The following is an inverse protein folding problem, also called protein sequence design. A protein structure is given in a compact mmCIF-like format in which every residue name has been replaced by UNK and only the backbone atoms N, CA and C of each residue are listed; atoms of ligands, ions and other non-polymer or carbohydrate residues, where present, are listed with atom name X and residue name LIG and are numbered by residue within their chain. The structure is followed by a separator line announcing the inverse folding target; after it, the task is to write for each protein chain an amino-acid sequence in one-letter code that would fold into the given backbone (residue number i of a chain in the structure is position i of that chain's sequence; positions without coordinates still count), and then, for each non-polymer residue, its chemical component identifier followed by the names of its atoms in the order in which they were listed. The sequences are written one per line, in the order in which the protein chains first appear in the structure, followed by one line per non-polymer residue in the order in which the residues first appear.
data_IF_038965731552
#
_entry.id   IF_038965731552
#
_cell.length_a   1.000
_cell.length_b   1.000
_cell.length_c   1.000
_cell.angle_alpha   90.00
_cell.angle_beta   90.00
_cell.angle_gamma   90.00
#
_symmetry.space_group_name_H-M   'P 1'
#
loop_
_entity.id
_entity.type
_entity.pdbx_description
1 polymer ?
#
# COMPACT_ATOMS: atom_id res chain seq x y z
N UNK A 1 -3.63 30.02 13.71
CA UNK A 1 -4.46 29.46 14.58
C UNK A 1 -5.59 28.15 13.96
N UNK A 2 -5.74 27.20 13.61
CA UNK A 2 -6.76 26.48 13.07
C UNK A 2 -7.91 26.55 13.82
N UNK A 3 -9.05 26.88 13.64
CA UNK A 3 -10.65 26.64 14.74
C UNK A 3 -11.35 26.04 14.26
N UNK A 4 -11.39 24.88 14.71
CA UNK A 4 -11.76 23.50 15.08
C UNK A 4 -13.42 23.94 14.50
N UNK A 5 -14.20 24.81 15.06
CA UNK A 5 -15.63 25.16 15.11
C UNK A 5 -15.66 25.59 12.92
N UNK A 6 -14.63 26.25 12.57
CA UNK A 6 -14.62 26.48 11.05
C UNK A 6 -13.83 24.75 10.27
N UNK A 7 -13.26 23.91 10.56
CA UNK A 7 -13.35 23.08 9.98
C UNK A 7 -14.46 22.27 10.31
N UNK A 8 -14.99 22.33 11.43
CA UNK A 8 -16.27 21.05 11.53
C UNK A 8 -17.59 21.83 10.70
N UNK A 9 -17.64 23.11 10.18
CA UNK A 9 -18.87 23.59 9.52
C UNK A 9 -18.22 23.36 7.66
N UNK A 10 -16.89 23.48 7.86
CA UNK A 10 -16.26 23.31 6.32
C UNK A 10 -16.44 21.86 6.26
N UNK A 11 -16.61 20.75 7.19
CA UNK A 11 -16.56 19.51 6.73
C UNK A 11 -18.07 19.07 6.55
N UNK A 12 -19.08 19.68 7.72
CA UNK A 12 -20.59 19.55 7.28
C UNK A 12 -21.22 20.05 5.85
N UNK A 13 -20.38 21.10 5.20
CA UNK A 13 -20.62 21.72 4.09
C UNK A 13 -20.22 20.78 3.26
N UNK A 14 -18.98 20.36 3.45
CA UNK A 14 -18.33 18.95 1.78
C UNK A 14 -19.42 18.24 1.90
N UNK A 15 -20.13 17.36 2.91
CA UNK A 15 -21.09 16.15 3.07
C UNK A 15 -22.26 16.87 2.65
N UNK A 16 -22.71 17.99 2.34
CA UNK A 16 -23.98 18.72 1.84
C UNK A 16 -25.05 18.77 3.08
N UNK A 17 -24.96 18.65 4.08
CA UNK A 17 -25.42 18.65 5.15
C UNK A 17 -25.94 20.26 5.42
N UNK A 18 -27.14 20.06 5.74
CA UNK A 18 -27.81 21.38 6.65
C UNK A 18 -27.12 21.07 8.09
N UNK A 19 -27.39 22.24 8.66
CA UNK A 19 -26.93 22.48 10.66
C UNK A 19 -28.40 21.31 11.39
N UNK A 20 -29.48 21.67 10.58
CA UNK A 20 -30.55 20.82 10.92
C UNK A 20 -30.63 19.37 10.96
N UNK A 21 -30.14 18.76 9.61
CA UNK A 21 -29.58 17.24 9.50
C UNK A 21 -28.55 16.81 10.39
N UNK A 22 -27.23 17.66 10.50
CA UNK A 22 -26.19 16.98 11.03
C UNK A 22 -26.62 16.62 12.65
N UNK A 23 -27.41 17.74 13.06
CA UNK A 23 -27.87 17.78 14.39
C UNK A 23 -28.71 16.99 14.69
N UNK A 24 -29.80 16.50 13.84
CA UNK A 24 -30.46 15.27 13.58
C UNK A 24 -29.31 13.71 14.09
N UNK A 25 -28.85 13.51 13.15
CA UNK A 25 -27.94 12.28 12.30
C UNK A 25 -26.89 11.87 13.50
N UNK A 26 -26.23 13.21 14.12
CA UNK A 26 -25.73 12.95 15.17
C UNK A 26 -25.93 13.25 16.78
N UNK A 27 -27.53 13.02 17.03
CA UNK A 27 -28.13 13.06 17.91
C UNK A 27 -28.00 13.97 18.80
N UNK A 28 -28.03 15.22 18.40
CA UNK A 28 -28.21 16.76 19.22
C UNK A 28 -28.76 18.04 18.78
N UNK A 29 -29.16 18.48 19.88
CA UNK A 29 -30.15 19.84 19.35
C UNK A 29 -29.46 20.41 18.26
N UNK A 30 -30.39 21.08 16.97
CA UNK A 30 -29.97 22.10 16.39
C UNK A 30 -29.50 23.25 17.28
N UNK A 31 -29.39 23.67 18.00
CA UNK A 31 -29.08 24.84 19.27
C UNK A 31 -27.45 24.55 19.69
N UNK A 32 -27.62 22.93 19.56
CA UNK A 32 -26.10 22.33 19.92
C UNK A 32 -25.20 22.33 19.00
N UNK A 33 -25.52 22.08 18.02
CA UNK A 33 -24.82 22.07 17.05
C UNK A 33 -24.65 23.56 16.43
N UNK A 34 -25.33 24.53 16.80
CA UNK A 34 -24.57 25.74 16.46
C UNK A 34 -23.87 26.39 17.57
N UNK A 35 -23.70 25.87 18.55
CA UNK A 35 -22.71 26.34 19.48
C UNK A 35 -21.26 25.51 19.58
N UNK A 36 -21.41 24.59 18.73
CA UNK A 36 -20.01 23.78 18.11
C UNK A 36 -19.73 24.77 17.29
N UNK A 37 -20.33 25.36 15.86
CA UNK A 37 -19.92 25.79 14.73
C UNK A 37 -19.47 27.42 15.12
N UNK A 38 -19.86 27.94 16.14
CA UNK A 38 -19.72 29.27 16.62
C UNK A 38 -18.09 29.06 17.70
N UNK A 39 -17.89 28.13 18.09
CA UNK A 39 -16.86 27.66 19.01
C UNK A 39 -17.05 28.11 20.53
N UNK A 40 -18.21 28.54 20.60
CA UNK A 40 -19.06 28.52 22.25
C UNK A 40 -18.93 27.02 22.99
N UNK A 41 -18.78 25.94 22.46
CA UNK A 41 -18.80 24.84 22.74
C UNK A 41 -18.02 23.95 22.73
N UNK A 42 -17.18 23.20 22.65
CA UNK A 42 -17.00 21.86 22.17
C UNK A 42 -17.23 20.73 22.00
N UNK A 43 -17.32 20.07 20.52
CA UNK A 43 -17.99 18.74 20.35
C UNK A 43 -18.06 17.70 21.33
N UNK A 44 -18.59 16.88 21.20
CA UNK A 44 -18.60 15.23 22.24
C UNK A 44 -17.84 14.34 21.61
N UNK A 45 -17.06 13.73 21.93
CA UNK A 45 -16.72 11.92 21.26
C UNK A 45 -17.88 11.60 20.66
N UNK A 46 -19.14 11.79 21.30
CA UNK A 46 -20.22 11.14 20.82
C UNK A 46 -21.05 11.49 19.40
N UNK A 47 -20.94 12.79 19.39
CA UNK A 47 -20.94 13.72 18.03
C UNK A 47 -19.58 13.45 17.13
N UNK A 48 -18.50 13.02 17.67
CA UNK A 48 -17.90 13.44 16.68
C UNK A 48 -17.73 11.90 15.92
N UNK A 49 -18.13 10.93 17.11
CA UNK A 49 -18.41 9.40 16.50
C UNK A 49 -19.47 9.26 15.52
N UNK A 50 -20.78 9.54 15.63
CA UNK A 50 -21.56 10.26 15.10
C UNK A 50 -21.24 10.60 13.49
N UNK A 51 -20.61 11.92 13.27
CA UNK A 51 -20.06 12.28 12.55
C UNK A 51 -18.84 11.70 11.60
N UNK A 52 -18.23 11.14 12.07
CA UNK A 52 -17.35 10.14 11.57
C UNK A 52 -18.24 8.64 10.81
N UNK A 53 -19.23 8.25 11.09
CA UNK A 53 -19.82 7.32 10.60
C UNK A 53 -21.15 8.07 9.30
N UNK A 54 -21.52 9.08 9.38
CA UNK A 54 -21.66 9.99 8.08
C UNK A 54 -20.67 10.10 7.04
N UNK A 55 -18.89 10.00 6.63
CA UNK A 55 -18.18 10.00 6.22
C UNK A 55 -17.00 11.20 6.40
N UNK A 56 -17.46 12.25 8.03
CA UNK A 56 -16.60 12.87 7.91
C UNK A 56 -15.34 12.87 8.26
N UNK A 57 -14.59 13.26 8.08
CA UNK A 57 -12.49 13.21 8.10
C UNK A 57 -12.61 14.15 9.46
N UNK A 58 -12.33 13.22 10.54
CA UNK A 58 -12.46 13.65 11.85
C UNK A 58 -10.82 14.09 12.02
N UNK A 59 -9.55 13.75 10.91
CA UNK A 59 -8.12 14.26 11.29
C UNK A 59 -8.41 15.61 10.90
N UNK A 60 -9.48 15.55 9.44
CA UNK A 60 -9.31 17.34 9.09
C UNK A 60 -9.89 18.12 10.24
N UNK A 61 -10.56 17.94 10.88
CA UNK A 61 -11.16 18.47 12.06
C UNK A 61 -10.41 19.37 12.91
N UNK A 62 -9.24 18.67 13.19
CA UNK A 62 -8.21 18.73 14.24
C UNK A 62 -6.95 19.35 13.65
N UNK A 63 -6.02 18.47 12.37
CA UNK A 63 -5.31 18.94 12.09
C UNK A 63 -5.25 20.32 10.60
N UNK A 64 -6.60 20.60 10.34
CA UNK A 64 -6.91 21.46 8.99
C UNK A 64 -6.39 20.64 7.53
N UNK A 65 -5.99 19.87 7.61
CA UNK A 65 -5.29 18.59 6.30
C UNK A 65 -6.35 17.28 6.18
N UNK A 66 -6.71 17.60 4.91
CA UNK A 66 -7.88 16.43 4.27
C UNK A 66 -6.63 15.14 4.77
N UNK A 67 -7.47 14.32 5.44
CA UNK A 67 -6.87 12.90 5.03
C UNK A 67 -6.81 12.63 3.81
N UNK A 68 -5.67 12.28 2.91
CA UNK A 68 -5.84 11.60 1.82
C UNK A 68 -6.16 10.34 1.62
N UNK A 69 -7.54 10.16 1.55
CA UNK A 69 -8.09 8.78 1.85
C UNK A 69 -8.83 8.50 0.18
N UNK A 70 -8.62 9.43 -0.82
CA UNK A 70 -8.48 9.14 -2.30
C UNK A 70 -7.64 8.38 -2.66
N UNK A 71 -6.95 6.70 -2.18
CA UNK A 71 -6.19 6.14 -2.89
C UNK A 71 -6.79 6.15 -4.33
N UNK A 72 -6.58 6.11 -5.73
CA UNK A 72 -6.98 6.22 -6.74
C UNK A 72 -7.25 4.61 -6.94
N UNK A 73 -7.90 4.13 -7.64
CA UNK A 73 -8.77 2.71 -7.78
C UNK A 73 -7.65 1.48 -7.70
N UNK A 74 -6.41 1.82 -8.69
CA UNK A 74 -5.46 1.09 -8.56
C UNK A 74 -4.23 1.08 -7.76
N UNK A 75 -4.07 1.76 -6.96
CA UNK A 75 -3.27 1.92 -4.99
C UNK A 75 -4.48 1.58 -4.51
N UNK A 76 -5.53 1.33 -4.02
CA UNK A 76 -6.29 0.68 -3.05
C UNK A 76 -6.51 -0.58 -3.69
N UNK A 77 -6.80 -0.85 -4.90
CA UNK A 77 -6.65 -2.54 -5.36
C UNK A 77 -4.81 -3.07 -4.99
N UNK A 78 -3.61 -2.29 -5.27
CA UNK A 78 -3.25 -3.03 -4.83
C UNK A 78 -2.28 -2.61 -3.31
N UNK A 79 -3.24 -2.45 -2.65
CA UNK A 79 -3.08 -2.28 -0.74
C UNK A 79 -3.75 -3.28 -0.68
N UNK A 80 -4.79 -3.54 -1.12
CA UNK A 80 -5.79 -4.36 -0.51
C UNK A 80 -5.41 -5.64 -1.42
N UNK A 81 -4.72 -6.01 -2.25
CA UNK A 81 -4.39 -7.08 -2.14
C UNK A 81 -2.91 -7.37 -1.42
N UNK A 82 -2.10 -6.47 -1.41
CA UNK A 82 -1.40 -6.81 -0.10
C UNK A 82 -1.31 -7.31 1.23
N UNK A 83 -2.79 -6.66 1.08
CA UNK A 83 -3.23 -6.79 2.75
C UNK A 83 -3.79 -8.26 3.06
N UNK A 84 -4.01 -8.80 2.10
CA UNK A 84 -4.38 -10.15 1.97
C UNK A 84 -3.04 -11.50 1.96
N UNK A 85 -1.96 -10.82 1.93
CA UNK A 85 -0.67 -11.50 1.60
C UNK A 85 -0.42 -12.35 3.20
N UNK A 86 -0.42 -13.34 3.36
CA UNK A 86 -0.94 -14.17 4.72
C UNK A 86 0.97 -13.93 5.35
N UNK A 87 1.89 -14.40 3.82
CA UNK A 87 2.97 -14.93 4.90
C UNK A 87 4.37 -13.39 4.63
N UNK A 88 5.30 -13.25 5.31
CA UNK A 88 5.69 -12.32 5.29
C UNK A 88 6.70 -12.47 3.98
N UNK A 89 7.37 -13.63 3.54
CA UNK A 89 7.70 -13.77 2.28
C UNK A 89 7.36 -13.24 0.93
N UNK A 90 5.89 -13.80 0.70
CA UNK A 90 4.60 -13.18 -0.03
C UNK A 90 4.79 -11.41 -0.09
N UNK A 91 4.61 -10.82 0.88
CA UNK A 91 4.97 -9.46 1.07
C UNK A 91 6.07 -9.18 0.42
N UNK A 92 7.26 -9.62 0.93
CA UNK A 92 8.69 -9.10 0.17
C UNK A 92 8.45 -9.55 -1.51
N UNK A 93 8.60 -10.52 -1.49
CA UNK A 93 8.45 -10.51 -2.82
C UNK A 93 7.76 -9.46 -3.96
N UNK A 94 6.52 -9.19 -3.36
CA UNK A 94 5.60 -7.90 -4.20
C UNK A 94 5.91 -6.83 -3.84
N UNK A 95 6.73 -6.24 -3.09
CA UNK A 95 7.54 -5.55 -3.17
C UNK A 95 9.01 -5.44 -3.90
N UNK A 96 9.92 -6.32 -3.72
CA UNK A 96 10.87 -6.18 -4.56
C UNK A 96 10.46 -6.53 -5.74
N UNK A 97 9.33 -7.29 -6.22
CA UNK A 97 9.04 -7.31 -7.93
C UNK A 97 8.43 -5.83 -7.83
N UNK A 98 7.65 -4.80 -7.60
CA UNK A 98 7.52 -3.72 -7.72
C UNK A 98 8.87 -2.91 -7.65
N UNK A 99 9.80 -2.99 -7.38
CA UNK A 99 11.29 -1.99 -7.07
C UNK A 99 12.13 -2.16 -8.18
N UNK A 100 11.77 -3.65 -8.29
CA UNK A 100 13.04 -3.75 -9.79
C UNK A 100 12.02 -3.86 -11.01
N UNK A 101 10.32 -3.33 -11.17
CA UNK A 101 9.85 -3.05 -12.36
C UNK A 101 10.23 -1.18 -12.01
N UNK A 102 9.96 -0.32 -11.09
CA UNK A 102 10.52 0.91 -10.60
C UNK A 102 11.88 1.00 -11.27
N UNK A 103 12.29 0.45 -10.71
CA UNK A 103 14.30 0.44 -11.01
C UNK A 103 14.61 -0.15 -12.51
N UNK A 104 13.40 -0.51 -13.24
CA UNK A 104 13.53 -0.79 -14.96
C UNK A 104 14.23 -1.91 -15.04
N UNK A 105 14.71 -3.17 -14.05
CA UNK A 105 15.28 -4.23 -13.95
C UNK A 105 14.49 -4.91 -14.95
N UNK A 106 13.48 -4.81 -14.64
CA UNK A 106 12.20 -6.23 -15.26
C UNK A 106 11.87 -5.10 -16.16
N UNK A 107 11.44 -5.79 -17.13
CA UNK A 107 10.21 -5.23 -18.45
C UNK A 107 9.42 -6.15 -18.65
N UNK A 108 8.11 -5.42 -18.63
CA UNK A 108 6.59 -6.17 -18.98
C UNK A 108 5.55 -6.59 -18.27
N UNK A 109 4.60 -6.51 -18.35
CA UNK A 109 3.32 -6.84 -17.79
C UNK A 109 3.29 -8.43 -16.88
N UNK A 110 2.65 -8.27 -15.83
CA UNK A 110 2.66 -9.72 -15.03
C UNK A 110 2.71 -11.05 -16.19
N UNK A 111 2.06 -10.85 -16.93
CA UNK A 111 2.27 -11.85 -18.28
C UNK A 111 3.52 -12.57 -18.71
N UNK A 112 4.03 -11.83 -18.96
CA UNK A 112 5.81 -11.87 -19.66
C UNK A 112 6.46 -12.70 -18.60
N UNK A 113 6.15 -12.44 -17.11
CA UNK A 113 7.38 -13.22 -16.11
C UNK A 113 6.93 -14.61 -16.39
N UNK A 114 5.43 -14.60 -15.91
CA UNK A 114 4.68 -16.33 -15.93
C UNK A 114 5.27 -17.29 -17.43
N UNK A 115 4.92 -16.46 -18.04
CA UNK A 115 5.20 -17.42 -19.33
C UNK A 115 7.12 -17.98 -19.80
N UNK A 116 7.75 -17.03 -19.17
CA UNK A 116 9.02 -17.16 -18.83
C UNK A 116 9.36 -18.45 -18.25
N UNK A 117 8.54 -18.34 -16.59
CA UNK A 117 8.27 -19.65 -16.01
C UNK A 117 8.66 -21.04 -16.08
N UNK A 118 7.01 -20.57 -17.16
CA UNK A 118 5.85 -22.14 -17.69
C UNK A 118 6.98 -22.72 -18.43
N UNK A 119 8.08 -21.80 -19.37
CA UNK A 119 8.94 -22.10 -20.16
C UNK A 119 10.51 -22.77 -19.85
N UNK A 120 10.52 -22.84 -18.43
CA UNK A 120 11.65 -23.00 -17.24
C UNK A 120 11.28 -24.56 -16.59
N UNK A 121 9.42 -25.18 -16.76
CA UNK A 121 9.09 -26.04 -16.19
C UNK A 121 8.80 -27.67 -16.94
N UNK A 122 9.61 -27.26 -17.87
CA UNK A 122 9.63 -28.79 -19.18
C UNK A 122 10.44 -29.76 -18.77
N UNK A 123 10.40 -30.43 -17.42
CA UNK A 123 11.46 -31.66 -17.93
C UNK A 123 11.16 -32.85 -18.66
N UNK A 124 11.81 -33.26 -20.04
CA UNK A 124 12.22 -34.34 -20.53
C UNK A 124 12.67 -34.07 -22.28
N UNK A 125 13.95 -34.41 -22.69
CA UNK A 125 14.15 -35.26 -22.81
C UNK A 125 16.25 -35.46 -22.32
N UNK A 126 16.79 -36.01 -21.81
CA UNK A 126 18.16 -36.07 -21.93
C UNK A 126 18.09 -37.92 -21.50
N UNK A 127 17.67 -38.66 -22.30
CA UNK A 127 18.16 -40.10 -22.06
C UNK A 127 19.02 -40.29 -23.22
N UNK A 128 20.35 -40.90 -23.14
CA UNK A 128 21.10 -41.29 -23.88
C UNK A 128 22.04 -40.41 -24.66
N UNK A 129 23.20 -40.06 -23.38
CA UNK A 129 24.04 -40.45 -24.22
C UNK A 129 25.72 -39.79 -23.19
N UNK A 130 26.11 -40.84 -22.67
CA UNK A 130 27.11 -40.82 -21.72
C UNK A 130 28.03 -39.62 -22.40
N UNK A 131 28.44 -39.01 -21.26
CA UNK A 131 29.26 -38.05 -21.53
C UNK A 131 30.34 -38.24 -20.64
N UNK A 132 31.79 -38.61 -21.08
CA UNK A 132 33.09 -39.07 -19.99
C UNK A 132 33.45 -37.61 -19.52
N UNK A 133 33.48 -37.61 -17.93
CA UNK A 133 33.73 -36.83 -17.20
C UNK A 133 35.34 -37.00 -17.42
N UNK A 134 35.98 -35.97 -18.36
CA UNK A 134 37.36 -34.90 -18.17
C UNK A 134 36.99 -33.52 -18.38
N UNK A 135 37.97 -32.61 -17.35
CA UNK A 135 38.25 -31.85 -18.13
C UNK A 135 37.29 -30.49 -17.46
N UNK A 136 37.12 -30.02 -16.53
CA UNK A 136 37.73 -28.87 -15.75
C UNK A 136 37.78 -28.54 -14.19
N UNK A 137 39.06 -29.45 -13.59
CA UNK A 137 39.53 -28.53 -12.69
C UNK A 137 40.54 -27.81 -12.95
N UNK A 138 41.28 -26.82 -12.20
CA UNK A 138 42.39 -26.04 -12.62
C UNK A 138 42.13 -24.43 -12.45
N UNK A 139 41.75 -23.78 -11.02
CA UNK A 139 42.17 -22.55 -10.83
C UNK A 139 42.34 -22.51 -9.40
N UNK A 140 43.90 -23.42 -8.70
CA UNK A 140 44.62 -23.36 -7.59
C UNK A 140 45.42 -24.17 -7.22
N UNK A 141 46.88 -23.61 -7.70
CA UNK A 141 48.08 -24.51 -7.76
C UNK A 141 49.00 -23.77 -8.77
N UNK A 142 49.26 -22.59 -8.48
CA UNK A 142 50.89 -22.54 -9.40
C UNK A 142 51.85 -23.53 -8.33
N UNK A 143 52.39 -24.48 -8.42
CA UNK A 143 53.96 -24.84 -7.62
C UNK A 143 54.91 -25.40 -9.39
N UNK A 144 55.53 -24.31 -9.31
CA UNK A 144 56.74 -24.84 -10.06
C UNK A 144 57.52 -25.39 -10.22
N UNK A 145 57.90 -26.41 -11.09
CA UNK A 145 59.44 -27.04 -10.85
C UNK A 145 60.27 -27.43 -12.34
N UNK A 146 60.99 -27.21 -12.70
CA UNK A 146 61.80 -27.32 -14.15
C UNK A 146 63.35 -28.02 -13.69
N UNK A 147 63.24 -29.38 -13.25
CA UNK A 147 64.13 -29.50 -14.01
C UNK A 147 65.75 -29.94 -14.00
N UNK A 148 66.71 -30.28 -13.05
CA UNK A 148 67.82 -30.82 -13.39
C UNK A 148 68.19 -31.26 -14.69
N UNK A 149 69.64 -30.74 -15.48
CA UNK A 149 70.08 -31.67 -15.90
C UNK A 149 71.62 -30.70 -16.11
#
# INVERSE_FOLDING_TARGET
MVQFSQMLKNERMRLGLTQDEIARFCGVSKRTYNYYEDGERAASSDFLMAFSKLGADINYLFTGERTKESLEPLERTVLLAFNRLVKDGQKTSAITFMTMLEAGLIKGDFNTLWEQEKNLQSPTALSGQTVSNSIIENVAGRDINIGKK
#
